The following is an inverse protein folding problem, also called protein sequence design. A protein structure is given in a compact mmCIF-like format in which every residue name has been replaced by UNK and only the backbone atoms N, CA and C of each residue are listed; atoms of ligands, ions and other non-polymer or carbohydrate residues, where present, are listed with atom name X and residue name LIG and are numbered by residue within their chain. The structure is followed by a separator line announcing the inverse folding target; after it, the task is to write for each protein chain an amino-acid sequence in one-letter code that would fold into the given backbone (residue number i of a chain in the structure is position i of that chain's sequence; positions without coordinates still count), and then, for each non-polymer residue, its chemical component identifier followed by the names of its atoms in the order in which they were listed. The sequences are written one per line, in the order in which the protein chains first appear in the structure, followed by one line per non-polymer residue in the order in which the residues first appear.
data_IF_630962783623
#
_entry.id   IF_630962783623
#
_cell.length_a   1.000
_cell.length_b   1.000
_cell.length_c   1.000
_cell.angle_alpha   90.00
_cell.angle_beta   90.00
_cell.angle_gamma   90.00
#
_symmetry.space_group_name_H-M   'P 1'
#
loop_
_entity.id
_entity.type
_entity.pdbx_description
1 polymer ?
#
# COMPACT_ATOMS: atom_id res chain seq x y z
N UNK A 1 -0.98 -3.45 -2.74
CA UNK A 1 -0.68 -2.09 -3.27
C UNK A 1 1.00 -2.03 -3.40
N UNK A 2 1.46 -1.28 -4.55
CA UNK A 2 2.47 -0.91 -4.97
C UNK A 2 2.89 0.88 -5.00
N UNK A 3 3.86 0.97 -4.07
CA UNK A 3 4.47 2.10 -4.27
C UNK A 3 5.54 2.46 -4.87
N UNK A 4 5.48 3.67 -6.07
CA UNK A 4 6.21 4.39 -7.13
C UNK A 4 6.75 5.16 -7.01
N UNK A 5 8.54 5.49 -7.08
CA UNK A 5 9.08 6.10 -6.99
C UNK A 5 9.23 6.67 -8.17
N UNK A 6 8.90 7.74 -8.53
CA UNK A 6 9.53 8.21 -10.60
C UNK A 6 10.24 9.18 -10.68
N UNK A 7 10.78 9.32 -11.65
CA UNK A 7 12.05 10.23 -12.22
C UNK A 7 13.18 9.93 -10.96
N UNK A 8 13.87 8.53 -11.22
CA UNK A 8 15.27 8.34 -10.51
C UNK A 8 15.92 8.19 -11.46
N UNK A 9 15.75 8.69 -12.80
CA UNK A 9 17.45 9.09 -13.53
C UNK A 9 17.59 11.21 -13.45
N UNK A 10 16.90 11.43 -12.09
CA UNK A 10 17.28 12.91 -11.80
C UNK A 10 17.84 12.46 -9.75
N UNK A 11 16.68 11.95 -9.34
CA UNK A 11 17.22 11.09 -8.21
C UNK A 11 17.14 10.22 -7.52
N UNK A 12 18.51 9.08 -6.99
CA UNK A 12 17.99 7.44 -6.49
C UNK A 12 17.13 7.56 -5.75
N UNK A 13 15.89 6.87 -5.64
CA UNK A 13 14.58 6.06 -4.48
C UNK A 13 15.43 5.73 -3.50
N UNK A 14 16.81 5.43 -3.69
CA UNK A 14 17.51 4.60 -2.17
C UNK A 14 17.45 4.48 -0.68
N UNK A 15 17.50 5.73 -1.14
CA UNK A 15 16.87 6.67 0.27
C UNK A 15 15.78 6.80 1.08
N UNK A 16 14.87 6.97 0.32
CA UNK A 16 13.41 6.87 0.57
C UNK A 16 12.79 4.99 0.62
N UNK A 17 13.55 4.20 0.24
CA UNK A 17 13.59 3.02 0.24
C UNK A 17 14.20 2.59 1.99
N UNK A 18 15.16 2.85 1.91
CA UNK A 18 15.57 2.45 2.99
C UNK A 18 14.89 3.32 4.20
N UNK A 19 14.21 4.33 4.46
CA UNK A 19 13.52 4.95 5.17
C UNK A 19 11.75 4.45 5.24
N UNK A 20 11.64 3.45 4.48
CA UNK A 20 10.64 2.66 4.46
C UNK A 20 11.12 0.81 5.13
N UNK A 21 12.12 1.10 5.18
CA UNK A 21 12.74 -0.49 5.72
C UNK A 21 12.73 0.28 7.36
N UNK A 22 13.74 0.98 7.37
CA UNK A 22 14.55 1.12 8.77
C UNK A 22 13.59 2.84 9.23
N UNK A 23 12.47 2.38 9.86
CA UNK A 23 11.86 3.44 10.93
C UNK A 23 12.71 4.28 11.64
N UNK A 24 14.10 3.80 12.19
CA UNK A 24 15.03 4.72 12.72
C UNK A 24 15.56 5.74 12.10
N UNK A 25 16.14 5.03 10.91
CA UNK A 25 16.70 6.09 10.11
C UNK A 25 15.82 7.35 9.31
N UNK A 26 14.41 6.86 9.51
CA UNK A 26 13.28 7.67 9.18
C UNK A 26 12.87 8.93 10.21
N UNK A 27 12.83 8.62 11.20
CA UNK A 27 12.68 9.38 12.38
C UNK A 27 14.23 10.09 12.81
N UNK A 28 15.48 9.46 12.48
CA UNK A 28 16.81 10.13 12.56
C UNK A 28 16.64 11.95 11.47
N UNK A 29 16.41 11.81 10.30
CA UNK A 29 15.61 12.32 9.13
C UNK A 29 14.66 13.78 9.41
N UNK A 30 13.79 12.73 10.00
CA UNK A 30 12.67 14.03 10.79
C UNK A 30 13.21 14.59 11.63
N UNK A 31 13.97 14.03 12.95
CA UNK A 31 14.23 15.00 13.72
C UNK A 31 15.26 16.15 13.41
N UNK A 32 15.53 16.40 12.38
CA UNK A 32 16.66 17.05 11.56
C UNK A 32 15.55 18.17 11.06
N UNK A 33 14.17 18.08 10.87
CA UNK A 33 12.82 18.69 10.15
C UNK A 33 12.18 19.21 11.15
N UNK A 34 12.35 20.63 11.53
CA UNK A 34 11.35 21.13 12.40
C UNK A 34 9.96 21.38 12.31
N UNK A 35 9.39 20.17 12.19
CA UNK A 35 7.76 19.95 12.88
C UNK A 35 7.97 18.80 14.08
N UNK A 36 7.85 19.74 15.08
CA UNK A 36 7.60 19.32 16.25
C UNK A 36 6.73 18.30 16.34
N UNK A 37 4.96 18.96 15.74
CA UNK A 37 4.41 17.73 15.90
C UNK A 37 3.54 16.78 15.18
N UNK A 38 4.19 16.87 13.99
CA UNK A 38 4.74 15.87 12.88
C UNK A 38 5.42 14.52 13.64
N UNK A 39 6.60 14.50 14.30
CA UNK A 39 7.33 13.71 14.99
C UNK A 39 7.13 13.73 16.15
N UNK A 40 6.14 13.79 17.16
CA UNK A 40 5.10 13.21 17.90
C UNK A 40 3.68 11.80 17.40
N UNK A 41 3.42 12.77 16.63
CA UNK A 41 2.26 11.68 15.72
C UNK A 41 2.78 10.42 15.03
N UNK A 42 3.66 10.82 14.51
CA UNK A 42 4.26 10.04 13.81
C UNK A 42 5.17 8.69 15.09
N UNK A 43 5.97 9.16 16.40
CA UNK A 43 5.65 8.65 17.61
C UNK A 43 4.85 7.84 17.87
N UNK A 44 3.66 8.39 17.73
CA UNK A 44 2.34 7.64 18.84
C UNK A 44 1.94 6.46 17.31
N UNK A 45 2.49 6.43 16.28
CA UNK A 45 1.80 5.54 15.33
C UNK A 45 3.06 4.73 14.57
N UNK A 46 3.95 5.05 15.29
CA UNK A 46 5.44 4.12 14.68
C UNK A 46 5.08 2.48 14.58
N UNK A 47 4.78 1.63 15.34
CA UNK A 47 4.44 0.43 14.88
C UNK A 47 3.29 -0.09 13.69
N UNK A 48 2.08 0.57 13.80
CA UNK A 48 1.48 0.45 12.57
C UNK A 48 2.09 1.23 11.35
N UNK A 49 2.64 2.29 11.37
CA UNK A 49 3.34 2.59 10.18
C UNK A 49 4.55 1.87 9.62
N UNK A 50 5.62 0.98 10.65
CA UNK A 50 6.59 -0.01 10.61
C UNK A 50 5.50 -0.96 9.70
N UNK A 51 4.76 -1.45 9.87
CA UNK A 51 4.71 -2.77 9.43
C UNK A 51 3.73 -2.38 8.20
N UNK A 52 2.73 -1.44 7.83
CA UNK A 52 2.71 -0.71 7.53
C UNK A 52 3.21 -0.64 5.40
N UNK A 53 4.77 0.32 6.15
CA UNK A 53 5.16 0.61 4.91
C UNK A 53 6.34 -0.67 4.69
N UNK A 54 7.07 -1.57 5.90
CA UNK A 54 7.46 -2.43 5.20
C UNK A 54 6.34 -3.93 4.40
N UNK A 55 5.73 -3.92 4.85
CA UNK A 55 4.73 -4.80 3.54
C UNK A 55 4.79 -3.87 2.04
N UNK A 56 5.12 -2.73 2.10
CA UNK A 56 4.66 -2.23 0.76
C UNK A 56 5.81 -2.49 -0.41
N UNK A 57 5.17 -3.19 -1.73
CA UNK A 57 5.78 -3.41 -2.73
C UNK A 57 6.69 -1.52 -3.30
N UNK A 58 7.60 -1.88 -3.27
CA UNK A 58 8.20 -0.60 -3.41
C UNK A 58 9.16 -0.49 -5.13
N UNK A 59 8.94 0.29 -5.81
CA UNK A 59 9.39 0.12 -6.99
C UNK A 59 10.17 1.87 -7.05
N UNK A 60 11.26 2.06 -8.14
CA UNK A 60 11.83 2.96 -8.81
C UNK A 60 11.36 3.10 -10.36
N UNK A 61 10.85 3.91 -10.90
CA UNK A 61 10.56 4.47 -11.78
C UNK A 61 11.28 5.30 -12.66
N UNK A 62 11.80 5.46 -14.28
CA UNK A 62 11.81 6.76 -14.55
C UNK A 62 10.94 6.62 -16.05
N UNK A 63 9.98 7.57 -15.68
CA UNK A 63 8.62 7.30 -16.77
C UNK A 63 9.47 8.47 -18.17
N UNK A 64 10.56 9.12 -18.22
CA UNK A 64 11.29 9.33 -19.17
C UNK A 64 12.31 8.54 -19.85
N UNK A 65 12.94 8.21 -18.92
CA UNK A 65 13.73 7.08 -20.00
C UNK A 65 13.21 5.33 -19.55
N UNK A 66 12.16 5.30 -19.43
CA UNK A 66 11.61 3.82 -19.72
C UNK A 66 12.33 2.80 -18.11
N UNK A 67 13.47 2.91 -17.45
CA UNK A 67 13.84 2.91 -16.64
C UNK A 67 12.94 1.79 -15.27
N UNK A 68 13.39 1.06 -15.14
CA UNK A 68 12.46 0.34 -13.90
C UNK A 68 10.65 -0.27 -14.07
N UNK A 69 10.48 0.12 -15.57
CA UNK A 69 9.15 -0.25 -15.92
C UNK A 69 9.07 -1.98 -15.86
N UNK A 70 9.85 -2.73 -15.91
CA UNK A 70 9.77 -4.27 -16.40
C UNK A 70 9.90 -4.59 -14.48
N UNK A 71 10.52 -4.02 -13.74
CA UNK A 71 10.17 -4.43 -12.13
C UNK A 71 8.85 -3.71 -11.96
N UNK A 72 8.68 -2.76 -12.56
CA UNK A 72 6.87 -2.45 -11.87
C UNK A 72 5.65 -3.47 -12.48
N UNK A 73 6.06 -3.31 -13.65
CA UNK A 73 5.06 -4.75 -14.34
C UNK A 73 4.89 -6.24 -13.38
N UNK A 74 6.38 -6.56 -13.33
CA UNK A 74 5.88 -7.84 -12.13
C UNK A 74 5.76 -7.72 -10.94
N UNK A 75 5.83 -6.51 -10.13
CA UNK A 75 5.39 -6.31 -9.01
C UNK A 75 3.52 -6.37 -8.96
N UNK A 76 3.43 -5.63 -10.66
CA UNK A 76 1.66 -5.69 -10.51
C UNK A 76 1.06 -6.76 -11.01
N UNK A 77 2.36 -7.51 -12.05
CA UNK A 77 1.57 -8.84 -11.81
C UNK A 77 1.28 -9.93 -10.46
N UNK A 78 2.54 -9.83 -10.00
CA UNK A 78 2.42 -9.97 -8.41
C UNK A 78 1.08 -9.74 -7.99
N UNK A 79 0.84 -8.90 -7.45
CA UNK A 79 0.00 -8.25 -7.04
C UNK A 79 -1.93 -8.58 -7.11
N UNK A 80 -1.88 -8.55 -8.96
CA UNK A 80 -2.93 -9.17 -9.81
C UNK A 80 -3.20 -10.06 -9.19
N UNK A 81 -2.13 -11.34 -8.78
CA UNK A 81 -2.20 -12.60 -8.58
C UNK A 81 -2.93 -12.55 -6.87
N UNK A 82 -2.02 -11.90 -5.95
CA UNK A 82 -3.09 -11.48 -4.83
C UNK A 82 -4.70 -11.16 -4.74
N UNK A 83 -4.94 -10.26 -5.82
CA UNK A 83 -5.88 -9.74 -6.01
C UNK A 83 -7.39 -10.90 -6.38
N UNK A 84 -6.79 -11.44 -6.87
CA UNK A 84 -7.67 -12.59 -7.64
C UNK A 84 -7.33 -13.72 -6.55
N UNK A 85 -6.54 -14.52 -6.05
CA UNK A 85 -6.65 -15.14 -5.14
C UNK A 85 -7.45 -14.81 -3.40
N UNK A 86 -7.13 -14.03 -2.93
CA UNK A 86 -7.62 -13.25 -1.73
C UNK A 86 -8.65 -12.79 -2.00
N UNK A 87 -8.79 -11.14 -2.33
CA UNK A 87 -9.80 -10.16 -2.34
C UNK A 87 -11.00 -10.22 -3.33
N UNK A 88 -10.78 -11.25 -4.29
CA UNK A 88 -12.18 -11.43 -5.43
C UNK A 88 -13.30 -12.75 -4.71
N UNK A 89 -12.54 -13.59 -3.90
CA UNK A 89 -13.42 -14.48 -3.26
C UNK A 89 -13.81 -13.91 -1.83
N UNK A 90 -13.85 -12.72 -1.00
CA UNK A 90 -13.86 -12.03 -0.54
C UNK A 90 -15.09 -11.24 -0.78
N UNK A 91 -14.92 -10.48 -1.88
CA UNK A 91 -15.60 -9.53 -2.21
C UNK A 91 -17.15 -10.59 -2.68
N UNK A 92 -16.69 -11.82 -3.82
CA UNK A 92 -17.72 -12.77 -3.83
C UNK A 92 -18.76 -13.18 -2.75
N UNK A 93 -18.17 -13.63 -1.76
CA UNK A 93 -18.82 -14.00 -0.65
C UNK A 93 -19.94 -13.01 0.05
N UNK A 94 -19.40 -11.52 -0.23
CA UNK A 94 -20.20 -10.41 0.69
C UNK A 94 -20.73 -9.89 -0.32
N UNK A 95 -21.21 -10.31 -1.53
CA UNK A 95 -21.75 -10.08 -2.72
C UNK A 95 -23.32 -11.31 -2.37
N UNK A 96 -22.73 -12.27 -2.36
CA UNK A 96 -23.51 -13.31 -2.31
C UNK A 96 -24.23 -13.22 -1.11
N UNK A 97 -23.70 -12.98 0.52
CA UNK A 97 -24.61 -12.53 1.86
C UNK A 97 -25.72 -11.76 1.64
N UNK A 98 -25.02 -10.31 0.48
CA UNK A 98 -25.93 -9.49 0.59
C UNK A 98 -27.52 -10.09 0.00
N UNK A 99 -26.95 -10.47 -1.15
CA UNK A 99 -27.89 -11.02 -1.84
C UNK A 99 -29.23 -11.97 -1.45
N UNK A 100 -28.57 -12.93 -0.75
CA UNK A 100 -29.51 -13.60 0.03
C UNK A 100 -30.33 -13.02 1.13
N UNK A 101 -29.97 -12.23 1.84
CA UNK A 101 -30.60 -10.94 2.71
C UNK A 101 -30.99 -10.39 2.35
N UNK A 102 -31.33 -9.70 1.08
CA UNK A 102 -32.48 -9.12 -0.07
C UNK A 102 -33.69 -9.98 0.03
N UNK A 103 -32.96 -11.43 -0.54
CA UNK A 103 -34.30 -12.13 -0.93
C UNK A 103 -34.59 -12.43 0.44
N UNK A 104 -34.35 -13.15 1.62
CA UNK A 104 -34.88 -13.21 2.69
C UNK A 104 -35.53 -12.44 3.39
N UNK A 105 -35.69 -11.19 2.72
CA UNK A 105 -36.42 -9.94 3.71
C UNK A 105 -37.42 -9.54 2.52
N UNK A 106 -37.06 -9.39 1.55
CA UNK A 106 -38.29 -9.78 0.32
C UNK A 106 -39.51 -10.52 0.49
N UNK A 107 -39.34 -12.10 1.26
CA UNK A 107 -40.14 -13.03 1.21
C UNK A 107 -40.45 -12.90 2.20
N UNK A 108 -40.05 -12.63 3.82
CA UNK A 108 -40.68 -12.14 4.76
C UNK A 108 -41.76 -11.12 4.82
N UNK A 109 -41.82 -10.51 4.16
CA UNK A 109 -42.71 -8.69 3.78
C UNK A 109 -43.93 -9.42 3.01
N UNK A 110 -43.51 -10.42 1.99
CA UNK A 110 -44.67 -10.97 0.95
C UNK A 110 -45.64 -11.94 1.70
N UNK A 111 -45.95 -12.25 2.89
CA UNK A 111 -46.89 -12.98 3.38
C UNK A 111 -47.17 -12.52 4.66
#
# INVERSE_FOLDING_TARGET
MILVFNKTDIVSHEKCVEWLRDFEKFQEALSYAEESYMNSLMNSMNLMLEEFYSQLNVVGVSSVTGEGMDEFFEKVNVSLKEYESDYLPFLKSKMEKKKNAELAHTFIFSF
#
